data_IF_768353615798
#
_entry.id   IF_768353615798
#
_cell.length_a   1.000
_cell.length_b   1.000
_cell.length_c   1.000
_cell.angle_alpha   90.00
_cell.angle_beta   90.00
_cell.angle_gamma   90.00
#
_symmetry.space_group_name_H-M   'P 1'
#
loop_
_entity.id
_entity.type
_entity.pdbx_description
1 polymer ?
#
# COMPACT_ATOMS: atom_id res chain seq x y z
N UNK A 1 -5.19 5.50 8.04
CA UNK A 1 -5.03 6.02 6.94
C UNK A 1 -4.21 4.45 6.15
N UNK A 2 -4.53 4.13 5.28
CA UNK A 2 -4.48 3.16 4.22
C UNK A 2 -2.85 3.23 3.57
N UNK A 3 -1.82 2.69 3.13
CA UNK A 3 -0.58 3.08 2.23
C UNK A 3 -0.66 2.08 1.57
N UNK A 4 -0.43 2.00 -0.03
CA UNK A 4 -0.59 0.87 -1.04
C UNK A 4 0.88 1.09 -1.09
N UNK A 5 1.96 0.24 -1.53
CA UNK A 5 3.41 0.29 -2.04
C UNK A 5 3.37 -0.91 -2.78
N UNK A 6 4.47 -0.58 -4.18
CA UNK A 6 5.39 -1.49 -5.28
C UNK A 6 6.22 -1.33 -4.53
N UNK A 7 6.43 -2.67 -3.90
CA UNK A 7 7.94 -3.25 -3.85
C UNK A 7 8.76 -3.40 -4.94
N UNK A 8 10.20 -2.86 -5.18
CA UNK A 8 11.12 -3.38 -6.41
C UNK A 8 11.44 -4.66 -5.70
N UNK A 9 11.74 -6.01 -7.31
CA UNK A 9 11.69 -6.95 -6.49
C UNK A 9 13.12 -7.47 -5.70
N UNK A 10 13.91 -6.66 -5.77
CA UNK A 10 15.20 -6.87 -4.97
C UNK A 10 14.89 -6.53 -3.42
N UNK A 11 13.65 -6.21 -3.19
CA UNK A 11 13.73 -5.85 -1.48
C UNK A 11 12.45 -6.63 -1.16
N UNK A 12 12.08 -7.44 -1.89
CA UNK A 12 10.66 -8.00 -1.47
C UNK A 12 11.47 -9.46 -0.41
N UNK A 13 10.56 -8.98 0.52
CA UNK A 13 11.16 -9.97 2.02
C UNK A 13 12.01 -9.76 2.86
N UNK A 14 12.82 -8.49 2.35
CA UNK A 14 13.64 -7.53 3.23
C UNK A 14 12.88 -6.69 4.17
N UNK A 15 11.95 -5.78 3.37
CA UNK A 15 11.26 -4.90 3.85
C UNK A 15 9.95 -5.34 5.03
N UNK A 16 9.88 -4.99 5.95
CA UNK A 16 8.84 -5.29 6.70
C UNK A 16 7.73 -4.31 6.83
N UNK A 17 6.14 -4.52 6.83
CA UNK A 17 5.35 -3.46 7.28
C UNK A 17 5.42 -2.30 8.53
N UNK A 18 5.69 -3.12 9.70
CA UNK A 18 6.59 -1.85 10.53
C UNK A 18 7.53 -1.15 10.27
N UNK A 19 8.21 -1.74 8.88
CA UNK A 19 9.77 -0.40 9.25
C UNK A 19 9.20 0.52 8.06
N UNK A 20 8.22 0.16 7.01
CA UNK A 20 7.50 1.48 6.47
C UNK A 20 6.83 2.12 6.82
N UNK A 21 5.61 1.77 8.16
CA UNK A 21 5.26 2.49 9.26
C UNK A 21 5.75 3.63 9.63
N UNK A 22 7.18 2.83 10.20
CA UNK A 22 8.12 3.74 11.06
C UNK A 22 8.53 4.85 10.22
N UNK A 23 9.10 4.64 8.97
CA UNK A 23 9.89 5.05 8.18
C UNK A 23 8.89 6.33 7.80
N UNK A 24 7.24 6.37 7.26
CA UNK A 24 6.28 7.11 7.08
C UNK A 24 6.24 7.94 7.91
N UNK A 25 6.01 7.44 9.64
CA UNK A 25 5.93 8.18 10.59
C UNK A 25 6.85 9.38 10.85
N UNK A 26 7.98 9.03 10.45
CA UNK A 26 9.13 9.83 10.84
C UNK A 26 9.09 10.68 9.74
N UNK A 27 8.44 10.94 9.13
CA UNK A 27 8.38 12.22 7.67
C UNK A 27 6.96 12.60 7.43
N UNK A 28 5.53 12.00 8.14
CA UNK A 28 4.80 13.28 8.20
C UNK A 28 4.27 13.27 9.53
N UNK A 29 3.25 14.36 10.06
CA UNK A 29 3.18 14.76 11.11
C UNK A 29 2.32 14.33 11.81
N UNK A 30 2.37 14.40 13.01
CA UNK A 30 1.91 12.95 14.39
C UNK A 30 0.18 12.75 13.60
N UNK A 31 -0.64 13.42 13.67
CA UNK A 31 -1.96 13.54 13.07
C UNK A 31 -1.87 12.20 12.16
N UNK A 32 -1.27 12.28 11.11
CA UNK A 32 -1.18 11.44 10.07
C UNK A 32 -1.04 9.64 10.21
N UNK A 33 -1.61 9.36 11.36
CA UNK A 33 -0.91 7.48 11.51
C UNK A 33 -2.00 6.37 10.39
N UNK A 34 -0.77 5.67 10.41
CA UNK A 34 -1.03 5.19 9.04
C UNK A 34 -1.22 3.55 9.99
N UNK A 35 -2.39 2.54 9.52
CA UNK A 35 -2.71 1.82 10.32
C UNK A 35 -2.78 0.61 9.20
N UNK A 36 -2.50 0.71 8.00
CA UNK A 36 -2.35 -0.47 7.20
C UNK A 36 -1.19 -0.64 6.10
N UNK A 37 -0.80 -1.07 5.97
CA UNK A 37 0.80 -0.83 4.43
C UNK A 37 0.32 -2.56 3.58
N UNK A 38 -0.38 -1.90 2.54
CA UNK A 38 -0.52 -3.14 1.40
C UNK A 38 0.39 -3.68 0.19
N UNK A 39 1.08 -4.30 0.35
CA UNK A 39 1.96 -4.64 -0.86
C UNK A 39 1.23 -5.15 -2.28
N UNK A 40 1.32 -4.03 -2.94
CA UNK A 40 0.74 -4.72 -4.35
C UNK A 40 1.77 -4.78 -5.66
N UNK A 41 1.67 -5.49 -6.44
CA UNK A 41 2.50 -5.84 -7.65
C UNK A 41 2.73 -4.69 -8.38
N UNK A 42 1.53 -4.43 -8.44
CA UNK A 42 0.96 -3.39 -9.73
C UNK A 42 0.16 -2.52 -9.60
N UNK A 43 0.18 -1.08 -9.86
CA UNK A 43 -0.96 -0.23 -9.00
C UNK A 43 -1.82 0.30 -10.11
N UNK A 44 -3.12 -0.42 -10.45
CA UNK A 44 -3.88 -0.13 -11.43
C UNK A 44 -4.06 1.43 -11.72
N UNK A 45 -3.74 1.61 -13.33
CA UNK A 45 -3.66 3.42 -13.37
C UNK A 45 -4.77 2.95 -14.61
N UNK A 46 -5.76 3.33 -15.13
CA UNK A 46 -6.80 3.71 -15.91
C UNK A 46 -5.58 4.58 -17.20
N UNK A 47 -6.15 4.30 -18.24
CA UNK A 47 -5.54 5.37 -19.65
C UNK A 47 -5.69 7.11 -19.31
N UNK A 48 -6.22 7.43 -18.24
CA UNK A 48 -6.37 9.11 -18.11
C UNK A 48 -5.42 9.32 -16.49
N UNK A 49 -3.96 8.42 -16.14
CA UNK A 49 -3.93 8.46 -14.92
C UNK A 49 -4.44 8.11 -13.61
N UNK A 50 -5.44 8.12 -13.41
CA UNK A 50 -6.48 7.86 -12.36
C UNK A 50 -5.67 6.69 -12.01
N UNK A 51 -5.58 6.69 -10.51
CA UNK A 51 -5.51 5.74 -9.41
C UNK A 51 -6.77 4.99 -9.34
N UNK A 52 -7.26 3.93 -9.50
CA UNK A 52 -8.48 3.47 -9.23
C UNK A 52 -8.54 2.75 -7.69
N UNK A 53 -8.15 3.62 -6.77
CA UNK A 53 -8.58 3.57 -4.96
C UNK A 53 -9.65 2.06 -5.13
N UNK A 54 -10.24 2.88 -5.39
CA UNK A 54 -11.64 1.35 -6.09
C UNK A 54 -11.00 0.06 -6.14
N UNK A 55 -10.37 -0.23 -7.14
CA UNK A 55 -9.51 -1.56 -7.78
C UNK A 55 -9.03 -2.19 -6.78
N UNK A 56 -7.70 -1.29 -6.39
CA UNK A 56 -6.99 -1.54 -5.23
C UNK A 56 -7.64 -2.42 -3.92
N UNK A 57 -8.65 -1.71 -3.47
CA UNK A 57 -9.36 -2.02 -2.35
C UNK A 57 -10.25 -3.38 -2.79
N UNK A 58 -10.78 -3.39 -3.56
CA UNK A 58 -11.39 -4.75 -4.10
C UNK A 58 -10.55 -5.90 -4.36
N UNK A 59 -8.78 -5.52 -5.28
CA UNK A 59 -7.94 -6.46 -5.52
C UNK A 59 -7.74 -6.93 -4.19
N UNK A 60 -7.10 -5.98 -3.14
CA UNK A 60 -6.86 -6.66 -1.27
C UNK A 60 -7.95 -7.32 -1.16
N UNK A 61 -9.41 -6.79 -1.19
CA UNK A 61 -10.26 -8.22 -0.32
C UNK A 61 -10.12 -9.15 -1.01
N UNK A 62 -10.71 -9.03 -2.37
CA UNK A 62 -9.96 -10.35 -3.09
C UNK A 62 -9.14 -11.34 -3.02
N UNK A 63 -7.87 -10.80 -2.79
CA UNK A 63 -6.23 -12.16 -2.62
C UNK A 63 -6.76 -11.89 -0.86
N UNK A 64 -7.63 -11.77 0.27
CA UNK A 64 -7.50 -11.88 1.61
C UNK A 64 -9.11 -12.62 1.51
N UNK A 65 -9.33 -13.18 0.50
CA UNK A 65 -10.44 -14.54 0.44
C UNK A 65 -11.81 -13.57 1.42
N UNK A 66 -11.89 -12.20 1.19
CA UNK A 66 -13.14 -11.59 2.16
C UNK A 66 -14.15 -11.43 0.86
N UNK A 67 -15.27 -11.28 1.01
CA UNK A 67 -16.73 -11.35 -0.29
C UNK A 67 -17.08 -10.44 0.10
#
# INVERSE_FOLDING_TARGET
>A
LRLFIILKPEFKGQISEQNIIDWVAKRISAYKKIHEVGFVDTIPKSGSSKTLQRELIEQEKKKLGLK
#
